data_IF_026662993221
#
_entry.id   IF_026662993221
#
_cell.length_a   1.000
_cell.length_b   1.000
_cell.length_c   1.000
_cell.angle_alpha   90.00
_cell.angle_beta   90.00
_cell.angle_gamma   90.00
#
_symmetry.space_group_name_H-M   'P 1'
#
loop_
_entity.id
_entity.type
_entity.pdbx_description
1 polymer ?
#
# COMPACT_ATOMS: atom_id res chain seq x y z
N UNK A 1 7.24 -15.50 -10.74
CA UNK A 1 6.76 -16.31 -9.11
C UNK A 1 6.50 -14.99 -8.57
N UNK A 2 5.57 -15.34 -7.81
CA UNK A 2 4.82 -13.94 -6.98
C UNK A 2 5.41 -14.11 -5.51
N UNK A 3 5.58 -14.96 -5.06
CA UNK A 3 5.93 -15.67 -3.80
C UNK A 3 7.19 -14.25 -3.13
N UNK A 4 8.14 -14.14 -4.39
CA UNK A 4 9.48 -13.21 -3.78
C UNK A 4 9.11 -11.87 -3.75
N UNK A 5 8.01 -11.56 -4.38
CA UNK A 5 7.70 -9.91 -4.51
C UNK A 5 7.40 -9.41 -2.56
N UNK A 6 6.75 -9.75 -1.69
CA UNK A 6 6.68 -9.25 -0.89
C UNK A 6 7.84 -8.76 -0.20
N UNK A 7 8.69 -10.53 -0.10
CA UNK A 7 10.35 -10.12 0.79
C UNK A 7 11.43 -9.26 -0.25
N UNK A 8 11.23 -9.16 -1.40
CA UNK A 8 11.66 -8.09 -1.77
C UNK A 8 11.36 -6.53 -1.87
N UNK A 9 10.14 -6.09 -1.66
CA UNK A 9 9.57 -5.23 -1.31
C UNK A 9 9.73 -4.41 0.32
N UNK A 10 9.51 -5.61 0.81
CA UNK A 10 10.75 -5.63 2.41
C UNK A 10 12.08 -5.31 2.45
N UNK A 11 12.53 -5.72 1.64
CA UNK A 11 14.07 -5.65 1.44
C UNK A 11 14.39 -3.97 0.77
N UNK A 12 13.77 -3.55 0.23
CA UNK A 12 13.17 -1.90 -0.58
C UNK A 12 13.41 -0.93 0.77
N UNK A 13 12.05 -1.46 0.76
CA UNK A 13 12.08 -0.72 2.40
C UNK A 13 13.31 -0.63 3.74
N UNK A 14 13.58 -1.06 4.05
CA UNK A 14 14.71 -1.63 4.70
C UNK A 14 15.69 -1.20 4.37
N UNK A 15 16.02 -0.99 2.88
CA UNK A 15 17.88 -0.51 2.44
C UNK A 15 17.11 1.52 1.76
N UNK A 16 16.45 1.68 1.79
CA UNK A 16 15.81 2.88 1.38
C UNK A 16 15.27 3.67 2.12
N UNK A 17 15.05 4.62 2.37
CA UNK A 17 14.54 5.75 2.70
C UNK A 17 12.84 5.97 2.30
N UNK A 18 12.40 5.14 1.74
CA UNK A 18 10.75 5.55 1.50
C UNK A 18 10.10 6.12 1.67
N UNK A 19 9.66 7.63 2.13
CA UNK A 19 8.60 8.56 2.60
C UNK A 19 7.66 8.17 2.06
N UNK A 20 7.06 8.12 0.71
CA UNK A 20 5.71 7.86 -0.11
C UNK A 20 5.84 7.13 -1.33
N UNK A 21 5.02 5.95 -1.10
CA UNK A 21 4.83 4.58 -2.31
C UNK A 21 3.45 4.99 -2.77
N UNK A 22 3.38 4.50 -4.19
CA UNK A 22 2.03 3.78 -4.44
C UNK A 22 2.44 2.43 -4.93
N UNK A 23 1.52 1.21 -4.77
CA UNK A 23 2.02 0.24 -4.95
C UNK A 23 0.59 -0.28 -5.63
N UNK A 24 0.44 -0.99 -6.87
CA UNK A 24 -0.56 -0.84 -7.85
C UNK A 24 -0.34 -3.05 -7.44
N UNK A 25 -1.65 -3.10 -7.86
CA UNK A 25 -2.11 -4.51 -7.86
C UNK A 25 -3.28 -4.58 -8.90
N UNK A 26 -3.08 -6.18 -9.47
CA UNK A 26 -3.51 -6.63 -10.32
C UNK A 26 -5.42 -7.10 -10.25
N UNK A 27 -5.65 -7.09 -8.79
CA UNK A 27 -6.56 -7.78 -8.24
C UNK A 27 -6.75 -7.16 -6.91
N UNK A 28 -8.34 -6.90 -6.61
CA UNK A 28 -9.08 -7.06 -4.96
C UNK A 28 -7.77 -7.85 -4.24
N UNK A 29 -8.49 -8.58 -4.20
CA UNK A 29 -7.97 -9.76 -3.22
C UNK A 29 -6.29 -9.58 -2.89
N UNK A 30 -5.23 -9.30 -4.07
CA UNK A 30 -4.24 -9.21 -3.81
C UNK A 30 -3.81 -7.97 -3.12
N UNK A 31 -4.40 -6.22 -3.49
CA UNK A 31 -4.30 -5.67 -2.60
C UNK A 31 -4.97 -5.68 -1.28
N UNK A 32 -5.29 -6.66 -1.23
CA UNK A 32 -6.42 -6.75 0.69
C UNK A 32 -5.15 -7.59 1.06
N UNK A 33 -4.42 -8.77 0.61
CA UNK A 33 -3.37 -9.51 1.15
C UNK A 33 -2.02 -8.62 1.15
N UNK A 34 -1.75 -8.00 0.44
CA UNK A 34 -0.37 -6.89 0.72
C UNK A 34 -0.62 -6.18 1.78
N UNK A 35 -1.91 -5.37 1.95
CA UNK A 35 -2.53 -4.64 2.67
C UNK A 35 -1.68 -4.93 4.39
N UNK A 36 -2.72 -6.48 4.42
CA UNK A 36 -2.52 -7.50 5.67
C UNK A 36 -1.25 -7.46 6.16
N UNK A 37 -0.45 -8.31 4.86
CA UNK A 37 0.99 -7.94 5.30
C UNK A 37 1.93 -7.02 5.20
N UNK A 38 1.72 -6.02 4.80
CA UNK A 38 2.53 -4.78 5.57
C UNK A 38 1.87 -4.14 6.75
N UNK A 39 0.71 -4.35 7.12
CA UNK A 39 0.22 -3.97 8.05
C UNK A 39 1.15 -4.72 9.85
N UNK A 40 1.30 -6.02 8.73
CA UNK A 40 1.48 -6.72 10.08
C UNK A 40 3.28 -7.15 10.41
N UNK A 41 3.60 -6.11 9.62
CA UNK A 41 5.22 -5.22 9.51
C UNK A 41 5.10 -4.50 10.14
N UNK A 42 3.94 -3.24 11.02
CA UNK A 42 3.89 -2.40 11.08
C UNK A 42 4.09 -0.86 10.33
N UNK A 43 3.70 -1.10 9.04
CA UNK A 43 3.99 -0.07 7.99
C UNK A 43 2.68 0.05 7.98
N UNK A 44 2.70 1.63 7.94
CA UNK A 44 1.46 2.31 7.85
C UNK A 44 1.15 2.23 6.24
N UNK A 45 0.15 1.57 6.44
CA UNK A 45 -0.71 1.55 4.78
C UNK A 45 -2.15 1.76 4.64
N UNK A 46 -2.52 2.54 4.06
CA UNK A 46 -4.22 2.74 3.14
C UNK A 46 -4.18 1.88 2.15
N UNK A 47 -5.32 1.44 1.52
CA UNK A 47 -5.83 0.40 0.26
C UNK A 47 -6.94 1.13 -0.26
N UNK A 48 -6.91 0.59 -1.64
CA UNK A 48 -8.16 1.61 -2.49
C UNK A 48 -8.65 0.16 -3.35
N UNK A 49 -9.81 0.29 -3.66
CA UNK A 49 -10.22 -0.81 -5.00
C UNK A 49 -11.61 -0.72 -5.36
N UNK A 50 -11.97 -0.98 -6.22
CA UNK A 50 -12.71 -0.84 -7.06
C UNK A 50 -14.76 -0.53 -6.77
N UNK A 51 -14.43 -1.32 -5.38
CA UNK A 51 -15.88 -1.18 -5.20
C UNK A 51 -15.84 -0.15 -3.67
N UNK A 52 -14.97 0.54 -3.24
CA UNK A 52 -14.97 1.42 -2.24
C UNK A 52 -15.72 2.72 -2.91
N UNK A 53 -16.38 3.15 -1.74
CA UNK A 53 -17.23 4.44 -1.81
C UNK A 53 -16.51 5.43 -1.97
N UNK A 54 -16.37 6.04 -3.13
CA UNK A 54 -15.95 7.41 -3.37
C UNK A 54 -15.68 8.26 -2.29
N UNK A 55 -16.64 8.38 -1.54
CA UNK A 55 -16.00 8.91 -0.43
C UNK A 55 -14.49 8.46 0.49
N UNK A 56 -14.68 7.21 0.73
CA UNK A 56 -13.37 6.58 1.41
C UNK A 56 -12.72 6.76 -0.04
N UNK A 57 -12.06 6.79 -1.06
CA UNK A 57 -11.27 6.85 -1.71
C UNK A 57 -10.81 8.35 -1.66
N UNK A 58 -11.58 9.25 -1.75
CA UNK A 58 -11.45 10.77 -1.44
C UNK A 58 -10.13 10.72 -0.18
N UNK A 59 -10.59 10.47 0.76
CA UNK A 59 -10.06 10.31 2.26
C UNK A 59 -8.46 9.89 2.23
N UNK A 60 -8.40 8.33 1.69
CA UNK A 60 -7.09 7.82 1.20
C UNK A 60 -6.28 9.09 0.22
N UNK A 61 -6.56 9.37 -0.80
CA UNK A 61 -6.50 10.31 -1.94
C UNK A 61 -5.38 11.71 -1.14
N UNK A 62 -6.74 12.22 -0.56
CA UNK A 62 -6.13 13.39 0.73
C UNK A 62 -4.99 13.18 1.89
N UNK A 63 -5.40 12.07 2.31
CA UNK A 63 -4.14 11.23 3.25
C UNK A 63 -2.66 11.31 2.47
N UNK A 64 -2.44 10.91 1.21
CA UNK A 64 -1.49 10.39 0.49
C UNK A 64 -0.48 12.50 -0.10
N UNK A 65 -2.06 12.64 -0.45
CA UNK A 65 -1.43 14.13 -0.66
C UNK A 65 -0.99 15.34 0.25
N UNK A 66 -1.53 15.14 1.46
CA UNK A 66 -1.16 15.86 2.58
C UNK A 66 0.20 15.94 3.49
N UNK A 67 0.94 14.40 3.32
CA UNK A 67 1.95 13.83 3.68
C UNK A 67 2.98 14.64 3.11
N UNK A 68 2.80 15.52 2.20
CA UNK A 68 3.94 15.88 1.33
C UNK A 68 3.90 18.00 1.86
N UNK A 69 2.83 18.44 2.89
CA UNK A 69 2.91 19.44 3.29
C UNK A 69 3.61 19.59 5.08
#
# INVERSE_FOLDING_TARGET
REEWKFETLCDLYETLTITQAVIFCNTRRKVDMLTQKMQARDFTVSHMHGDMEQKQRDVIMRELVRSQS
#
